data_IF_203123070321
#
_entry.id   IF_203123070321
#
_cell.length_a   1.000
_cell.length_b   1.000
_cell.length_c   1.000
_cell.angle_alpha   90.00
_cell.angle_beta   90.00
_cell.angle_gamma   90.00
#
_symmetry.space_group_name_H-M   'P 1'
#
loop_
_entity.id
_entity.type
_entity.pdbx_description
1 polymer ?
#
# COMPACT_ATOMS: atom_id res chain seq x y z
N UNK A 1 5.73 23.21 6.58
CA UNK A 1 5.30 22.39 5.23
C UNK A 1 3.84 21.37 5.62
N UNK A 2 2.46 21.32 4.49
CA UNK A 2 1.86 20.82 4.48
C UNK A 2 2.09 19.56 3.97
N UNK A 3 2.28 18.39 4.36
CA UNK A 3 2.71 17.22 3.77
C UNK A 3 1.71 16.99 2.73
N UNK A 4 1.37 17.01 1.49
CA UNK A 4 0.15 16.67 0.55
C UNK A 4 -0.35 15.13 1.05
N UNK A 5 -1.49 14.97 0.75
CA UNK A 5 -1.85 13.60 0.79
C UNK A 5 -1.53 12.39 -0.30
N UNK A 6 -1.01 13.43 -1.26
CA UNK A 6 0.28 12.70 -2.74
C UNK A 6 1.36 12.03 -2.14
N UNK A 7 2.04 13.12 -1.18
CA UNK A 7 3.35 12.75 -0.82
C UNK A 7 3.06 11.33 0.20
N UNK A 8 2.00 10.87 0.69
CA UNK A 8 1.86 9.90 1.35
C UNK A 8 1.46 8.44 0.72
N UNK A 9 0.57 8.93 -0.65
CA UNK A 9 0.24 8.04 -1.61
C UNK A 9 1.52 7.46 -2.63
N UNK A 10 2.45 8.46 -2.66
CA UNK A 10 4.08 7.62 -3.28
C UNK A 10 4.66 7.03 -2.27
N UNK A 11 4.83 7.74 -1.07
CA UNK A 11 5.70 6.70 -0.29
C UNK A 11 4.98 5.51 0.31
N UNK A 12 3.39 4.87 -0.12
CA UNK A 12 3.05 3.91 0.12
C UNK A 12 3.46 3.17 -1.17
N UNK A 13 2.90 3.39 -2.20
CA UNK A 13 3.55 2.99 -3.53
C UNK A 13 4.66 2.59 -4.11
N UNK A 14 5.71 3.35 -3.33
CA UNK A 14 7.29 2.92 -3.52
C UNK A 14 7.32 1.94 -2.56
N UNK A 15 6.75 2.15 -1.10
CA UNK A 15 7.26 0.84 -0.01
C UNK A 15 6.71 -0.54 -0.41
N UNK A 16 5.38 -0.12 -1.32
CA UNK A 16 5.03 -1.84 -1.73
C UNK A 16 6.13 -2.36 -3.04
N UNK A 17 6.31 -1.61 -4.15
CA UNK A 17 7.23 -1.87 -5.27
C UNK A 17 8.34 -2.03 -4.63
N UNK A 18 8.87 -1.69 -3.73
CA UNK A 18 10.35 -2.48 -2.98
C UNK A 18 9.94 -3.37 -1.87
N UNK A 19 9.01 -3.54 -1.97
CA UNK A 19 9.06 -4.94 -1.27
C UNK A 19 8.10 -5.86 -2.29
N UNK A 20 8.29 -6.06 -3.20
CA UNK A 20 7.92 -7.02 -4.24
C UNK A 20 8.82 -7.74 -4.35
N UNK A 21 8.75 -9.42 -4.72
CA UNK A 21 9.75 -10.85 -4.51
C UNK A 21 10.07 -10.44 -5.63
N UNK A 22 11.44 -10.87 -5.59
CA UNK A 22 12.28 -11.20 -7.04
C UNK A 22 12.03 -12.13 -7.44
N UNK A 23 11.12 -13.05 -7.59
CA UNK A 23 10.78 -13.74 -7.81
C UNK A 23 9.32 -13.95 -7.86
N UNK A 24 8.58 -14.23 -9.07
CA UNK A 24 7.14 -14.07 -9.06
C UNK A 24 6.26 -15.39 -8.68
N UNK A 25 6.51 -16.07 -7.29
CA UNK A 25 6.01 -17.08 -6.73
C UNK A 25 5.30 -16.34 -5.94
N UNK A 26 5.36 -15.10 -5.02
CA UNK A 26 4.60 -14.43 -3.95
C UNK A 26 3.92 -13.70 -4.41
N UNK A 27 2.72 -12.92 -3.78
CA UNK A 27 1.75 -11.60 -4.00
C UNK A 27 2.13 -10.83 -4.08
N UNK A 28 3.19 -10.31 -3.41
CA UNK A 28 3.48 -9.04 -3.25
C UNK A 28 2.85 -8.09 -1.55
N UNK A 29 2.66 -9.20 -1.07
CA UNK A 29 1.78 -8.99 -0.07
C UNK A 29 2.66 -8.06 1.22
N UNK A 30 2.49 -6.84 1.61
CA UNK A 30 2.81 -6.41 2.68
C UNK A 30 1.65 -6.22 3.92
N UNK A 31 2.09 -6.87 4.76
CA UNK A 31 1.46 -7.48 6.14
C UNK A 31 0.94 -5.42 6.47
N UNK A 32 -0.33 -5.36 6.98
CA UNK A 32 -0.76 -4.00 7.59
C UNK A 32 -0.03 -3.64 8.56
N UNK A 33 0.31 -4.51 9.43
CA UNK A 33 1.33 -3.91 10.96
C UNK A 33 2.73 -3.75 9.95
N UNK A 34 3.72 -4.38 8.93
CA UNK A 34 4.68 -4.01 8.70
C UNK A 34 4.38 -2.74 8.08
N UNK A 35 3.52 -2.15 6.91
CA UNK A 35 3.47 -0.85 6.36
C UNK A 35 3.14 0.01 7.44
N UNK A 36 2.38 -0.07 8.28
CA UNK A 36 2.45 1.56 9.57
C UNK A 36 3.69 1.48 10.38
N UNK A 37 4.36 0.42 10.36
CA UNK A 37 5.91 0.68 11.19
C UNK A 37 6.53 0.80 10.50
N UNK A 38 7.12 0.94 8.47
CA UNK A 38 7.42 1.39 7.78
C UNK A 38 7.44 2.39 7.34
N UNK A 39 6.30 3.37 7.46
CA UNK A 39 6.03 4.39 6.73
C UNK A 39 5.55 5.78 8.30
N UNK A 40 6.21 6.94 7.88
CA UNK A 40 6.70 7.93 8.96
C UNK A 40 5.38 8.87 8.98
N UNK A 41 3.95 8.00 8.73
CA UNK A 41 2.66 9.02 9.38
C UNK A 41 2.09 8.56 10.30
N UNK A 42 1.34 9.28 10.63
CA UNK A 42 -0.44 9.23 11.53
C UNK A 42 -1.23 7.29 11.01
N UNK A 43 -1.40 6.78 11.71
CA UNK A 43 -1.78 5.75 11.34
C UNK A 43 -3.46 6.36 10.52
N UNK A 44 -4.17 6.92 10.88
CA UNK A 44 -5.55 7.59 10.03
C UNK A 44 -4.51 8.08 9.04
N UNK A 45 -3.65 8.45 8.84
CA UNK A 45 -3.61 9.34 7.45
C UNK A 45 -3.24 8.31 6.54
N UNK A 46 -1.99 7.32 6.70
CA UNK A 46 -1.92 6.47 5.86
C UNK A 46 -2.92 5.11 5.73
N UNK A 47 -3.70 5.10 6.31
CA UNK A 47 -5.75 4.71 6.24
C UNK A 47 -6.04 4.81 5.05
N UNK A 48 -6.48 6.52 4.96
CA UNK A 48 -6.75 6.96 4.57
C UNK A 48 -6.02 7.01 2.58
N UNK A 49 -5.18 7.40 2.76
CA UNK A 49 -3.93 7.15 1.57
C UNK A 49 -4.32 5.91 1.02
N UNK A 50 -4.00 4.84 1.80
CA UNK A 50 -4.24 3.38 1.32
C UNK A 50 -6.16 3.07 0.83
N UNK A 51 -6.97 3.74 1.36
CA UNK A 51 -8.49 3.56 0.66
C UNK A 51 -8.42 4.61 -0.46
N UNK A 52 -7.66 5.49 -0.64
CA UNK A 52 -8.22 5.97 -1.57
C UNK A 52 -7.05 5.85 -2.93
N UNK A 53 -6.04 5.15 -2.60
CA UNK A 53 -5.25 3.93 -3.76
C UNK A 53 -6.07 2.83 -4.01
N UNK A 54 -6.78 2.44 -3.25
CA UNK A 54 -7.60 1.10 -3.52
C UNK A 54 -8.61 1.70 -4.34
N UNK A 55 -9.25 2.80 -3.89
CA UNK A 55 -10.44 3.05 -5.01
C UNK A 55 -9.99 3.81 -6.38
N UNK A 56 -8.42 3.81 -6.45
CA UNK A 56 -7.96 4.46 -7.58
C UNK A 56 -7.60 3.18 -8.43
N UNK A 57 -7.25 1.50 -7.96
CA UNK A 57 -7.36 0.67 -8.67
C UNK A 57 -5.83 0.29 -8.36
N UNK A 58 -4.69 1.08 -7.39
CA UNK A 58 -3.60 1.13 -7.36
C UNK A 58 -2.91 0.20 -6.46
N UNK A 59 -3.33 -0.11 -5.31
CA UNK A 59 -3.65 -1.34 -4.54
C UNK A 59 -4.35 -2.43 -4.35
N UNK A 60 -4.27 -3.64 -3.75
CA UNK A 60 -5.31 -4.55 -3.49
C UNK A 60 -5.19 -4.87 -1.63
N UNK A 61 -6.54 -4.71 -1.62
CA UNK A 61 -6.34 -4.84 -0.12
C UNK A 61 -6.97 -6.72 0.28
N UNK A 62 -6.37 -7.37 1.13
CA UNK A 62 -6.66 -8.73 1.69
C UNK A 62 -7.01 -8.48 2.60
N UNK A 63 -8.31 -9.41 3.51
CA UNK A 63 -8.86 -9.50 4.19
C UNK A 63 -8.68 -10.74 4.96
N UNK A 64 -8.54 -11.29 6.06
CA UNK A 64 -9.00 -12.50 6.46
C UNK A 64 -10.51 -12.39 7.51
N UNK A 65 -10.56 -13.96 6.74
CA UNK A 65 -11.49 -14.59 6.99
C UNK A 65 -12.31 -14.12 8.82
N UNK A 66 -11.56 -14.25 9.80
CA UNK A 66 -11.54 -13.97 11.17
C UNK A 66 -11.27 -12.07 11.18
N UNK A 67 -11.38 -11.27 10.17
CA UNK A 67 -10.99 -9.58 10.62
C UNK A 67 -12.07 -9.19 9.63
N UNK A 68 -12.82 -7.87 10.12
CA UNK A 68 -13.53 -7.28 8.92
C UNK A 68 -12.78 -6.24 8.57
N UNK A 69 -11.32 -6.22 9.14
CA UNK A 69 -10.63 -5.22 8.55
C UNK A 69 -9.35 -5.93 7.55
N UNK A 70 -8.56 -5.10 6.62
CA UNK A 70 -7.77 -6.13 5.87
C UNK A 70 -6.47 -5.96 6.88
N UNK A 71 -5.49 -7.14 6.30
CA UNK A 71 -4.73 -7.95 7.04
C UNK A 71 -3.37 -7.44 6.00
N UNK A 72 -3.22 -7.55 4.88
CA UNK A 72 -2.56 -7.43 3.97
C UNK A 72 -2.68 -6.61 2.83
N UNK A 73 -1.49 -5.90 1.81
CA UNK A 73 -1.92 -5.20 0.92
C UNK A 73 -0.48 -5.50 0.26
N UNK A 74 -1.20 -5.38 -0.76
CA UNK A 74 -0.07 -5.36 -2.47
C UNK A 74 -0.71 -4.26 -3.67
N UNK A 75 0.65 -3.75 -4.12
CA UNK A 75 0.44 -2.96 -5.31
C UNK A 75 -0.35 -3.71 -6.59
N UNK A 76 -0.97 -2.97 -7.48
CA UNK A 76 -1.47 -3.28 -8.60
C UNK A 76 -0.57 -3.38 -9.97
N UNK A 77 -0.81 -3.94 -10.87
CA UNK A 77 -0.45 -3.54 -12.24
C UNK A 77 -0.36 -1.78 -12.53
N UNK A 78 -1.89 -1.20 -12.55
CA UNK A 78 -1.74 -0.59 -12.64
C UNK A 78 -0.99 0.73 -11.21
N UNK A 79 -0.97 0.30 -10.52
CA UNK A 79 -0.28 1.01 -9.26
C UNK A 79 1.26 0.92 -9.96
N UNK A 80 2.02 0.02 -10.68
CA UNK A 80 3.41 -0.23 -10.97
C UNK A 80 3.48 1.04 -12.15
N UNK A 81 2.63 0.92 -13.03
CA UNK A 81 2.92 1.75 -14.25
C UNK A 81 2.62 3.44 -13.61
N UNK A 82 1.99 3.36 -12.68
CA UNK A 82 1.85 4.98 -11.98
C UNK A 82 2.81 5.35 -11.99
N UNK A 83 4.41 4.23 -11.27
CA UNK A 83 4.91 4.91 -10.30
C UNK A 83 6.42 4.57 -11.49
N UNK A 84 6.23 4.02 -12.53
CA UNK A 84 7.03 3.62 -14.10
C UNK A 84 6.63 5.06 -14.51
N UNK A 85 6.08 5.69 -14.54
CA UNK A 85 5.31 6.85 -15.99
C UNK A 85 6.09 8.35 -15.60
#
# INVERSE_FOLDING_TARGET
>A
MRMSLEAIHEEILWFLYKNLPEDYSDSGEVSRKILFKSINYKPRQIEKACKELESKGFVEFFTSVYHKEWVSIAITDEGLDFLEA
#
